data_IF_065678832006
#
_entry.id   IF_065678832006
#
_cell.length_a   1.000
_cell.length_b   1.000
_cell.length_c   1.000
_cell.angle_alpha   90.00
_cell.angle_beta   90.00
_cell.angle_gamma   90.00
#
_symmetry.space_group_name_H-M   'P 1'
#
loop_
_entity.id
_entity.type
_entity.pdbx_description
1 polymer ?
#
# COMPACT_ATOMS: atom_id res chain seq x y z
N UNK A 1 -0.08 -13.12 6.13
CA UNK A 1 1.18 -13.50 4.76
C UNK A 1 1.15 -14.56 3.82
N UNK A 2 0.49 -15.61 3.83
CA UNK A 2 0.00 -16.07 2.29
C UNK A 2 -0.76 -15.57 0.89
N UNK A 3 -1.76 -14.53 1.43
CA UNK A 3 -2.38 -13.76 0.95
C UNK A 3 -1.79 -13.10 -0.56
N UNK A 4 -0.31 -12.47 0.13
CA UNK A 4 -0.13 -11.26 -0.58
C UNK A 4 1.07 -11.79 -1.31
N UNK A 5 1.38 -13.42 -1.37
CA UNK A 5 2.31 -13.78 -2.13
C UNK A 5 1.53 -14.52 -4.08
N UNK A 6 0.39 -14.40 -4.18
CA UNK A 6 -0.48 -15.13 -5.20
C UNK A 6 -1.31 -13.97 -6.09
N UNK A 7 -0.91 -12.92 -6.34
CA UNK A 7 -1.57 -12.05 -6.70
C UNK A 7 -1.69 -11.97 -8.48
N UNK A 8 -0.31 -12.30 -9.04
CA UNK A 8 0.12 -12.12 -10.38
C UNK A 8 0.68 -10.48 -10.51
N UNK A 9 1.32 -9.48 -9.91
CA UNK A 9 1.22 -8.44 -9.75
C UNK A 9 2.78 -8.45 -8.78
N UNK A 10 4.09 -8.52 -9.20
CA UNK A 10 5.17 -8.74 -8.53
C UNK A 10 5.52 -7.41 -7.79
N UNK A 11 5.15 -6.26 -8.23
CA UNK A 11 5.08 -4.87 -7.49
C UNK A 11 4.76 -4.70 -6.79
N UNK A 12 3.44 -4.97 -6.52
CA UNK A 12 2.50 -4.79 -5.30
C UNK A 12 3.11 -5.79 -4.27
N UNK A 13 3.01 -7.00 -4.18
CA UNK A 13 3.59 -7.97 -3.61
C UNK A 13 4.61 -7.85 -2.83
N UNK A 14 5.88 -7.45 -3.75
CA UNK A 14 7.26 -6.67 -3.23
C UNK A 14 6.81 -6.14 -2.08
N UNK A 15 6.01 -4.75 -2.53
CA UNK A 15 5.68 -3.64 -1.85
C UNK A 15 4.63 -3.72 -0.68
N UNK A 16 4.24 -4.62 -0.38
CA UNK A 16 2.88 -4.99 0.66
C UNK A 16 3.69 -5.91 1.41
N UNK A 17 4.58 -6.91 0.58
CA UNK A 17 5.52 -7.60 1.82
C UNK A 17 6.68 -6.77 2.48
N UNK A 18 7.06 -5.74 2.33
CA UNK A 18 8.37 -4.87 2.41
C UNK A 18 7.70 -4.19 3.70
N UNK A 19 6.23 -3.72 3.21
CA UNK A 19 5.65 -2.93 4.32
C UNK A 19 5.37 -3.04 5.98
N UNK A 20 4.76 -4.94 5.64
CA UNK A 20 4.14 -6.01 6.65
C UNK A 20 5.30 -6.31 7.20
N UNK A 21 7.39 -6.32 6.91
CA UNK A 21 7.83 -6.81 7.41
C UNK A 21 8.34 -5.75 8.71
N UNK A 22 8.39 -4.15 7.85
CA UNK A 22 8.36 -3.42 8.89
C UNK A 22 6.93 -2.99 9.71
N UNK A 23 6.13 -3.19 9.55
CA UNK A 23 5.04 -2.59 10.28
C UNK A 23 4.18 -3.78 11.13
N UNK A 24 4.21 -5.13 10.68
CA UNK A 24 3.65 -5.66 11.40
C UNK A 24 4.30 -6.38 12.83
N UNK A 25 5.39 -6.09 12.74
CA UNK A 25 5.76 -6.17 14.54
C UNK A 25 5.90 -5.15 15.31
N UNK A 26 5.25 -4.04 15.26
CA UNK A 26 5.25 -2.64 16.22
C UNK A 26 3.67 -2.40 16.18
N UNK A 27 2.64 -3.46 15.29
CA UNK A 27 1.38 -3.31 15.47
C UNK A 27 0.49 -3.70 15.98
N UNK A 28 -0.34 -2.80 16.61
CA UNK A 28 -1.67 -3.46 17.89
C UNK A 28 -2.43 -4.15 17.05
N UNK A 29 -3.08 -5.05 17.95
CA UNK A 29 -4.23 -6.18 17.18
C UNK A 29 -5.21 -4.65 16.46
N UNK A 30 -5.83 -4.15 16.79
CA UNK A 30 -6.67 -3.00 15.73
C UNK A 30 -6.30 -2.61 14.55
N UNK A 31 -4.57 -2.93 14.76
CA UNK A 31 -3.92 -2.29 13.27
C UNK A 31 -3.29 -3.23 12.57
N UNK A 32 -3.54 -4.22 12.69
CA UNK A 32 -3.47 -5.64 12.32
C UNK A 32 -5.28 -6.16 11.47
N UNK A 33 -6.17 -5.57 12.41
CA UNK A 33 -7.02 -5.73 11.68
C UNK A 33 -7.58 -4.81 10.90
N UNK A 34 -7.19 -3.52 10.54
CA UNK A 34 -7.21 -2.60 9.45
C UNK A 34 -6.28 -2.80 8.31
N UNK A 35 -4.71 -3.38 8.61
CA UNK A 35 -4.09 -4.00 7.82
C UNK A 35 -4.89 -5.55 7.19
N UNK A 36 -5.84 -6.02 7.71
CA UNK A 36 -6.53 -7.54 6.88
C UNK A 36 -7.53 -6.53 6.20
N UNK A 37 -8.03 -5.79 6.54
CA UNK A 37 -8.80 -5.28 5.62
C UNK A 37 -8.66 -4.40 4.40
N UNK A 38 -7.04 -3.88 3.97
CA UNK A 38 -6.41 -3.41 3.55
C UNK A 38 -6.51 -4.64 2.56
N UNK A 39 -5.42 -5.37 2.98
CA UNK A 39 -5.34 -6.66 2.06
C UNK A 39 -6.25 -7.56 1.95
N UNK A 40 -7.44 -7.54 2.32
CA UNK A 40 -9.05 -7.91 1.63
C UNK A 40 -9.23 -7.35 0.06
N UNK A 41 -8.82 -6.39 -0.29
CA UNK A 41 -9.02 -5.65 -1.43
C UNK A 41 -8.79 -6.16 -2.29
N UNK A 42 -9.17 -6.16 -3.51
CA UNK A 42 -8.84 -6.65 -5.07
C UNK A 42 -7.57 -5.82 -5.24
N UNK A 43 -6.35 -6.25 -5.84
CA UNK A 43 -5.44 -6.15 -6.60
C UNK A 43 -5.33 -5.47 -7.42
N UNK A 44 -6.48 -4.91 -8.34
CA UNK A 44 -6.30 -3.85 -8.99
C UNK A 44 -6.89 -2.49 -8.47
N UNK A 45 -7.67 -2.54 -7.39
CA UNK A 45 -7.91 -1.68 -6.60
C UNK A 45 -6.28 -0.93 -5.76
N UNK A 46 -6.00 -2.04 -4.75
CA UNK A 46 -5.00 -1.81 -4.77
C UNK A 46 -3.83 -1.35 -5.35
N UNK A 47 -3.43 -1.26 -6.75
CA UNK A 47 -2.50 -1.36 -7.45
C UNK A 47 -2.73 0.47 -7.97
N UNK A 48 -4.05 0.35 -7.84
CA UNK A 48 -4.30 1.46 -8.73
C UNK A 48 -4.24 3.16 -7.63
N UNK A 49 -4.83 2.63 -5.95
CA UNK A 49 -4.28 3.14 -5.23
C UNK A 49 -3.14 3.74 -4.88
N UNK A 50 -2.27 2.76 -4.86
CA UNK A 50 -1.01 2.76 -4.04
C UNK A 50 -0.06 2.88 -4.67
N UNK A 51 0.45 2.34 -6.17
CA UNK A 51 1.49 2.73 -7.29
C UNK A 51 0.74 3.29 -8.68
N UNK A 52 -0.90 3.17 -9.31
CA UNK A 52 -1.25 4.08 -10.26
C UNK A 52 -0.83 3.42 -11.29
N UNK A 53 -1.36 4.04 -12.48
CA UNK A 53 -0.95 4.27 -13.51
C UNK A 53 -0.16 5.50 -14.11
N UNK A 54 0.92 5.16 -14.75
CA UNK A 54 1.87 6.54 -15.14
C UNK A 54 1.74 7.62 -13.81
N UNK A 55 1.86 6.62 -12.81
CA UNK A 55 1.96 8.05 -11.24
C UNK A 55 1.42 8.34 -10.83
N UNK A 56 0.15 8.05 -11.24
CA UNK A 56 -1.56 8.74 -10.90
C UNK A 56 -2.16 8.15 -10.02
N UNK A 57 -1.79 8.30 -8.81
CA UNK A 57 -2.74 7.18 -7.89
C UNK A 57 -4.12 7.67 -7.83
N UNK A 58 -4.96 6.39 -7.67
CA UNK A 58 -6.47 6.68 -7.80
C UNK A 58 -6.70 6.94 -6.19
N UNK A 59 -8.10 7.99 -6.08
CA UNK A 59 -8.27 8.40 -5.06
C UNK A 59 -8.89 6.89 -3.85
N UNK A 60 -8.03 6.96 -2.70
CA UNK A 60 -8.64 5.48 -1.74
C UNK A 60 -9.79 5.28 -1.82
N UNK A 61 -10.33 4.33 -1.68
CA UNK A 61 -11.97 4.42 -1.59
C UNK A 61 -12.16 4.88 0.10
N UNK A 62 -14.00 4.90 0.36
CA UNK A 62 -13.94 5.80 1.62
C UNK A 62 -13.35 4.97 2.54
N UNK A 63 -13.74 3.58 2.45
CA UNK A 63 -13.69 2.56 3.95
C UNK A 63 -11.54 2.64 4.10
N UNK A 64 -11.07 2.79 2.61
CA UNK A 64 -9.56 2.58 3.14
C UNK A 64 -9.02 4.70 4.26
N UNK A 65 -10.00 5.59 3.70
CA UNK A 65 -9.73 6.93 3.82
C UNK A 65 -9.46 6.83 5.80
N UNK A 66 -10.44 6.17 6.22
CA UNK A 66 -10.18 6.48 7.72
C UNK A 66 -9.19 5.89 8.52
N UNK A 67 -8.53 4.76 7.46
CA UNK A 67 -8.22 3.48 8.51
C UNK A 67 -6.70 4.09 8.49
N UNK A 68 -5.81 4.15 9.81
CA UNK A 68 -4.44 4.42 10.38
C UNK A 68 -3.70 4.25 9.38
N UNK A 69 -4.05 2.54 9.43
CA UNK A 69 -2.69 1.86 8.41
C UNK A 69 -2.72 2.20 7.04
N UNK A 70 -3.93 2.58 6.11
CA UNK A 70 -3.88 3.10 5.04
C UNK A 70 -3.16 4.30 5.04
N UNK A 71 -3.05 5.14 6.04
CA UNK A 71 -2.36 6.71 5.72
C UNK A 71 -1.14 6.06 6.13
N UNK A 72 -0.91 5.68 7.02
CA UNK A 72 0.84 4.86 7.23
C UNK A 72 1.63 4.34 5.79
N UNK A 73 0.92 2.67 5.33
CA UNK A 73 0.84 2.34 3.90
C UNK A 73 1.09 4.01 2.62
N UNK A 74 0.11 4.43 2.50
CA UNK A 74 0.18 5.79 1.43
C UNK A 74 1.39 6.35 1.68
N UNK A 75 2.26 6.51 2.74
CA UNK A 75 3.29 7.20 3.22
C UNK A 75 4.44 6.70 2.98
N UNK A 76 4.97 5.60 3.36
CA UNK A 76 5.38 4.33 2.62
C UNK A 76 5.90 3.99 1.60
N UNK A 77 4.85 3.96 0.88
CA UNK A 77 4.49 3.59 -0.93
C UNK A 77 5.33 5.58 -1.34
N UNK A 78 4.93 6.43 -0.92
CA UNK A 78 5.23 7.57 -1.24
C UNK A 78 7.00 7.90 -1.22
N UNK A 79 7.42 7.63 0.05
CA UNK A 79 9.16 7.23 0.03
C UNK A 79 9.86 6.14 -0.65
N UNK A 80 9.11 5.54 -1.81
CA UNK A 80 9.39 5.06 -2.34
C UNK A 80 9.36 5.24 -3.65
N UNK A 81 7.95 5.78 -4.12
CA UNK A 81 7.91 5.87 -5.62
C UNK A 81 8.83 7.02 -6.16
N UNK A 82 9.58 7.19 -7.18
CA UNK A 82 9.99 8.50 -7.97
C UNK A 82 9.06 9.44 -7.44
N UNK A 83 9.33 10.43 -6.81
CA UNK A 83 9.27 12.28 -7.05
C UNK A 83 8.78 12.49 -8.32
N UNK A 84 8.17 13.03 -9.32
CA UNK A 84 7.87 13.25 -10.89
C UNK A 84 8.47 14.65 -10.96
N UNK A 85 9.60 15.07 -9.69
CA UNK A 85 10.33 16.33 -10.25
C UNK A 85 11.94 16.77 -9.40
N UNK A 86 13.13 15.89 -10.07
CA UNK A 86 13.72 16.99 -10.29
C UNK A 86 14.39 16.82 -11.39
N UNK A 87 13.74 17.61 -12.22
CA UNK A 87 14.23 18.25 -13.65
C UNK A 87 15.67 18.92 -13.20
N UNK A 88 17.03 18.94 -13.22
CA UNK A 88 18.27 19.22 -12.66
C UNK A 88 18.16 20.50 -13.82
N UNK A 89 18.28 22.03 -12.82
CA UNK A 89 18.57 22.86 -14.21
C UNK A 89 19.36 22.77 -14.49
#
# INVERSE_FOLDING_TARGET
MYRAKQRGWVELDLLLGAYCDQAVPTMSPGEVEELEQILAAENVVLYDCLIGKDWKRAPAPAQFAELSQWKKLSAFVEARLPQPNEETP
#
